data_IF_838135853458
#
_entry.id   IF_838135853458
#
_cell.length_a   1.000
_cell.length_b   1.000
_cell.length_c   1.000
_cell.angle_alpha   90.00
_cell.angle_beta   90.00
_cell.angle_gamma   90.00
#
_symmetry.space_group_name_H-M   'P 1'
#
loop_
_entity.id
_entity.type
_entity.pdbx_description
1 polymer ?
#
# COMPACT_ATOMS: atom_id res chain seq x y z
N UNK A 1 13.37 13.77 7.89
CA UNK A 1 13.64 12.66 8.16
C UNK A 1 13.68 11.76 7.60
N UNK A 2 14.94 10.64 7.79
CA UNK A 2 15.12 9.41 7.12
C UNK A 2 13.66 7.98 7.48
N UNK A 3 14.04 7.45 6.43
CA UNK A 3 12.87 5.97 6.91
C UNK A 3 13.54 5.03 7.85
N UNK A 4 14.46 5.21 8.53
CA UNK A 4 15.08 4.59 9.49
C UNK A 4 14.78 4.96 10.67
N UNK A 5 14.55 6.38 10.63
CA UNK A 5 14.56 6.90 12.04
C UNK A 5 13.11 6.98 11.84
N UNK A 6 11.97 6.99 11.41
CA UNK A 6 10.53 7.29 11.10
C UNK A 6 9.86 6.57 12.40
N UNK A 7 9.03 6.98 12.86
CA UNK A 7 8.39 6.52 14.15
C UNK A 7 7.13 6.26 13.45
N UNK A 8 6.41 4.55 13.22
CA UNK A 8 5.25 4.50 12.76
C UNK A 8 4.70 3.96 13.27
N UNK A 9 3.35 4.73 13.18
CA UNK A 9 2.05 4.50 14.50
C UNK A 9 1.06 4.22 13.25
N UNK A 10 -0.22 3.65 13.70
CA UNK A 10 -1.01 3.39 13.59
C UNK A 10 -1.80 4.30 12.86
N UNK A 11 -1.77 5.49 13.20
CA UNK A 11 -2.45 6.96 12.67
C UNK A 11 -1.64 7.63 11.28
N UNK A 12 -0.39 7.04 11.44
CA UNK A 12 0.93 7.70 10.13
C UNK A 12 0.81 6.45 9.07
N UNK A 13 0.81 5.19 9.24
CA UNK A 13 1.00 4.57 7.96
C UNK A 13 0.27 3.36 7.91
N UNK A 14 -0.12 2.60 6.98
CA UNK A 14 -0.43 1.18 6.69
C UNK A 14 0.01 0.36 5.24
N UNK A 15 -0.67 -0.71 5.64
CA UNK A 15 0.36 -1.61 4.24
C UNK A 15 -0.99 -1.45 3.20
N UNK A 16 -0.97 -1.60 1.92
CA UNK A 16 -2.31 -1.64 1.37
C UNK A 16 -1.37 -2.31 -0.17
N UNK A 17 -2.51 -2.93 -1.06
CA UNK A 17 -1.94 -3.66 -2.15
C UNK A 17 -2.61 -2.72 -3.32
N UNK A 18 -2.49 -2.34 -4.29
CA UNK A 18 -2.85 -1.75 -5.67
C UNK A 18 -3.02 -3.03 -6.76
N UNK A 19 -4.16 -2.96 -7.65
CA UNK A 19 -4.14 -3.91 -8.32
C UNK A 19 -3.69 -3.40 -9.61
N UNK A 20 -2.86 -4.12 -10.64
CA UNK A 20 -2.18 -3.80 -11.92
C UNK A 20 -2.50 -5.04 -12.81
N UNK A 21 -3.19 -3.88 -14.02
CA UNK A 21 -2.52 -5.46 -15.18
C UNK A 21 -3.19 -6.87 -14.75
N UNK A 22 -5.09 -6.32 -14.40
CA UNK A 22 -5.64 -7.55 -13.88
C UNK A 22 -5.04 -8.89 -13.27
N UNK A 23 -3.96 -9.24 -12.81
CA UNK A 23 -3.47 -10.27 -12.39
C UNK A 23 -2.05 -10.20 -11.50
N UNK A 24 -1.69 -9.10 -11.12
CA UNK A 24 -0.40 -8.26 -10.74
C UNK A 24 -0.45 -7.37 -9.68
N UNK A 25 -0.12 -7.37 -8.52
CA UNK A 25 -0.32 -6.68 -7.44
C UNK A 25 0.99 -6.39 -6.75
N UNK A 26 0.94 -4.92 -6.51
CA UNK A 26 2.23 -3.85 -6.07
C UNK A 26 1.74 -3.53 -4.80
N UNK A 27 2.74 -3.72 -3.23
CA UNK A 27 2.47 -3.82 -2.12
C UNK A 27 3.33 -2.24 -1.75
N UNK A 28 2.70 -1.58 -1.09
CA UNK A 28 3.28 -0.20 -0.29
C UNK A 28 2.78 -0.17 1.10
N UNK A 29 3.73 -0.17 1.16
CA UNK A 29 4.09 0.98 2.75
C UNK A 29 3.14 2.55 2.59
N UNK A 30 2.23 2.98 2.89
CA UNK A 30 1.58 4.33 2.35
C UNK A 30 1.68 4.79 3.74
N UNK A 31 2.18 6.13 3.85
CA UNK A 31 2.69 6.90 4.76
C UNK A 31 2.50 8.34 5.32
N UNK A 32 1.64 8.98 6.17
CA UNK A 32 1.33 10.48 6.29
C UNK A 32 3.01 10.94 6.65
N UNK A 33 3.25 11.72 5.60
CA UNK A 33 4.56 12.70 6.38
C UNK A 33 3.73 14.09 6.01
N UNK A 34 4.03 15.19 6.96
CA UNK A 34 3.67 16.36 7.00
C UNK A 34 2.33 16.86 6.61
N UNK A 35 2.19 17.08 5.10
CA UNK A 35 1.01 17.07 4.03
C UNK A 35 1.38 16.42 3.22
N UNK A 36 1.66 15.24 3.16
CA UNK A 36 2.02 14.82 2.10
C UNK A 36 1.59 13.16 2.44
N UNK A 37 1.07 12.21 1.44
CA UNK A 37 1.01 11.04 1.43
C UNK A 37 1.90 10.32 0.23
N UNK A 38 2.49 9.71 0.97
CA UNK A 38 3.73 8.58 0.41
C UNK A 38 2.95 7.34 0.27
N UNK A 39 3.39 6.78 -1.02
CA UNK A 39 3.64 5.31 -1.41
C UNK A 39 4.46 4.72 -1.60
N UNK A 40 5.30 4.16 -0.97
CA UNK A 40 6.55 3.25 -1.39
C UNK A 40 6.83 2.63 -1.27
N UNK A 41 7.03 1.43 -2.59
CA UNK A 41 6.96 -0.06 -2.72
C UNK A 41 7.74 -0.51 -2.02
N UNK A 42 6.74 -1.45 -1.28
CA UNK A 42 7.68 -2.25 -0.15
C UNK A 42 7.61 -4.34 -0.40
N UNK A 43 6.83 -4.36 -1.91
CA UNK A 43 7.45 -5.68 -2.53
C UNK A 43 6.57 -5.23 -4.09
N UNK A 44 7.23 -6.22 -4.68
CA UNK A 44 7.42 -6.40 -6.14
C UNK A 44 5.75 -7.48 -6.97
N UNK A 45 5.81 -7.92 -7.78
CA UNK A 45 4.52 -8.56 -8.25
C UNK A 45 4.33 -9.47 -7.80
N UNK A 46 2.93 -9.24 -6.81
CA UNK A 46 2.26 -10.53 -5.72
C UNK A 46 1.73 -10.78 -7.10
N UNK A 47 1.13 -11.93 -6.98
CA UNK A 47 0.49 -13.40 -7.86
C UNK A 47 -0.40 -13.69 -7.28
N UNK A 48 -1.81 -13.93 -7.42
CA UNK A 48 -2.76 -14.70 -6.40
C UNK A 48 -2.59 -16.39 -6.96
N UNK A 49 -2.26 -17.37 -6.66
CA UNK A 49 -2.03 -18.73 -7.72
C UNK A 49 -3.81 -18.65 -8.42
N UNK A 50 -3.34 -18.64 -9.61
CA UNK A 50 -4.32 -18.32 -10.48
C UNK A 50 -3.79 -18.90 -12.02
N UNK A 51 -4.18 -20.29 -12.04
CA UNK A 51 -3.53 -20.80 -13.38
C UNK A 51 -3.84 -22.40 -13.37
N UNK A 52 -4.38 -23.11 -14.10
CA UNK A 52 -4.52 -24.41 -14.19
C UNK A 52 -3.50 -25.69 -14.23
N UNK A 53 -2.59 -24.83 -15.41
CA UNK A 53 -1.34 -25.09 -15.40
C UNK A 53 0.00 -25.55 -14.76
N UNK A 54 0.48 -26.68 -14.76
CA UNK A 54 1.59 -27.09 -13.35
C UNK A 54 3.03 -25.49 -13.82
N UNK A 55 3.25 -25.08 -14.54
CA UNK A 55 4.00 -23.76 -14.79
C UNK A 55 3.89 -22.61 -14.11
N UNK A 56 2.37 -22.12 -14.59
CA UNK A 56 1.72 -21.09 -13.96
C UNK A 56 2.07 -21.28 -11.92
N UNK A 57 1.49 -22.41 -11.63
CA UNK A 57 1.46 -22.46 -10.29
C UNK A 57 2.66 -22.55 -9.69
N UNK A 58 4.01 -23.19 -10.12
CA UNK A 58 5.42 -23.06 -9.66
C UNK A 58 5.39 -21.28 -9.79
N UNK A 59 4.97 -20.73 -10.54
CA UNK A 59 5.96 -19.65 -10.96
C UNK A 59 4.99 -18.51 -9.77
N UNK A 60 3.65 -19.16 -9.57
CA UNK A 60 2.49 -17.72 -8.42
C UNK A 60 3.33 -18.52 -7.21
N UNK A 61 3.48 -19.22 -7.11
CA UNK A 61 4.28 -19.81 -5.93
C UNK A 61 5.29 -19.53 -5.13
N UNK A 62 6.13 -18.83 -6.08
CA UNK A 62 7.67 -17.98 -5.37
C UNK A 62 7.32 -16.78 -5.87
N UNK A 63 6.08 -16.24 -6.14
CA UNK A 63 5.36 -15.00 -5.76
C UNK A 63 4.79 -15.04 -5.00
N UNK A 64 4.45 -15.86 -3.79
CA UNK A 64 3.34 -16.12 -2.54
C UNK A 64 3.88 -15.44 -1.78
N UNK A 65 3.30 -14.69 -0.75
CA UNK A 65 3.61 -13.86 0.46
C UNK A 65 3.34 -15.21 1.48
N UNK A 66 4.83 -15.52 2.08
CA UNK A 66 5.33 -16.47 3.10
C UNK A 66 5.18 -15.86 4.85
N UNK A 67 4.29 -16.32 5.65
CA UNK A 67 4.57 -15.57 7.01
C UNK A 67 2.70 -15.37 7.92
N UNK A 68 3.07 -14.97 8.56
CA UNK A 68 1.32 -14.53 9.32
C UNK A 68 1.05 -13.70 8.22
N UNK A 69 -0.11 -14.15 7.45
CA UNK A 69 -0.61 -12.64 6.46
C UNK A 69 -2.05 -12.37 7.03
N UNK A 70 -2.47 -12.44 8.31
CA UNK A 70 -3.37 -11.12 9.10
C UNK A 70 -2.37 -10.37 9.84
N UNK A 71 -0.95 -10.43 9.48
CA UNK A 71 0.27 -9.35 9.82
C UNK A 71 0.40 -8.51 8.62
N UNK A 72 0.45 -7.25 8.61
CA UNK A 72 0.07 -6.59 7.51
C UNK A 72 2.19 -6.52 6.96
N UNK A 73 2.54 -6.74 8.21
CA UNK A 73 3.81 -6.27 8.03
C UNK A 73 5.08 -7.58 7.04
N UNK A 74 4.14 -8.67 7.19
CA UNK A 74 4.47 -10.24 6.37
C UNK A 74 4.52 -9.58 4.66
N UNK A 75 3.70 -8.76 4.07
CA UNK A 75 3.86 -8.23 2.63
C UNK A 75 5.21 -8.04 2.86
N UNK A 76 5.74 -7.01 3.58
CA UNK A 76 6.91 -5.96 3.52
C UNK A 76 8.24 -7.11 3.22
N UNK A 77 8.63 -7.21 1.44
CA UNK A 77 10.11 -7.71 1.47
C UNK A 77 11.40 -7.08 2.09
N UNK A 78 12.14 -7.69 2.88
CA UNK A 78 13.41 -6.65 3.53
C UNK A 78 14.22 -6.20 1.99
N UNK A 79 14.11 -7.18 1.04
CA UNK A 79 15.21 -6.13 -0.32
C UNK A 79 14.94 -5.09 -0.73
N UNK A 80 13.40 -5.02 -0.53
CA UNK A 80 12.84 -3.42 -0.99
C UNK A 80 13.09 -2.49 0.41
N UNK A 81 12.47 -2.63 1.68
CA UNK A 81 12.49 -2.35 3.04
C UNK A 81 14.58 -1.64 2.88
N UNK A 82 15.30 -2.84 2.55
CA UNK A 82 16.73 -2.38 2.51
C UNK A 82 17.26 -0.90 1.84
N UNK A 83 16.66 -0.93 0.82
CA UNK A 83 17.13 -0.25 0.07
C UNK A 83 16.47 1.17 -0.04
N UNK A 84 15.28 1.39 1.40
CA UNK A 84 14.81 2.67 1.09
C UNK A 84 15.19 3.02 2.82
N UNK A 85 15.87 2.42 3.27
CA UNK A 85 16.52 2.53 4.82
C UNK A 85 16.83 4.48 5.32
N UNK A 86 17.91 4.59 4.32
CA UNK A 86 18.72 6.04 4.38
C UNK A 86 17.56 7.11 3.14
N UNK A 87 16.50 6.84 2.87
CA UNK A 87 15.83 7.70 1.53
C UNK A 87 15.05 9.03 3.22
N UNK A 88 15.02 10.06 2.20
CA UNK A 88 14.92 11.31 3.14
C UNK A 88 12.45 11.25 2.65
N UNK A 89 12.19 10.75 3.56
CA UNK A 89 10.39 10.95 3.80
C UNK A 89 10.43 12.43 3.26
N UNK A 90 10.63 13.18 3.58
CA UNK A 90 10.38 14.89 3.50
C UNK A 90 10.25 15.54 1.92
N UNK A 91 11.78 14.22 1.51
CA UNK A 91 11.80 15.32 0.22
C UNK A 91 11.14 14.62 -0.80
N UNK A 92 11.37 14.72 -1.99
CA UNK A 92 11.06 13.96 -3.57
C UNK A 92 11.99 12.66 -3.64
N UNK A 93 13.11 11.88 -3.05
CA UNK A 93 13.90 11.14 -3.18
C UNK A 93 13.29 10.12 -3.10
N UNK A 94 12.11 9.06 -2.44
CA UNK A 94 11.64 8.25 -2.56
C UNK A 94 10.98 7.98 -4.30
N UNK A 95 10.49 8.55 -4.96
CA UNK A 95 10.33 8.94 -6.67
C UNK A 95 11.67 8.22 -7.16
N UNK A 96 12.91 8.57 -7.06
CA UNK A 96 13.78 7.83 -7.72
C UNK A 96 14.64 6.46 -7.21
N UNK A 97 13.18 5.65 -6.30
CA UNK A 97 13.94 4.19 -5.91
C UNK A 97 12.79 3.69 -6.76
N UNK A 98 11.98 3.84 -6.75
CA UNK A 98 10.91 2.97 -7.86
C UNK A 98 9.95 4.02 -8.51
N UNK A 99 9.78 3.80 -9.95
CA UNK A 99 8.91 4.72 -10.68
C UNK A 99 7.51 4.27 -10.39
N UNK A 100 7.15 3.31 -9.36
CA UNK A 100 6.04 3.02 -9.50
C UNK A 100 5.28 3.52 -7.30
N UNK A 101 6.51 4.16 -6.94
CA UNK A 101 5.89 5.12 -5.71
C UNK A 101 5.61 6.50 -6.20
N UNK A 102 4.75 6.83 -5.45
CA UNK A 102 4.06 7.89 -5.46
C UNK A 102 4.19 9.38 -4.49
N UNK A 103 4.07 10.44 -4.35
CA UNK A 103 3.75 11.34 -3.58
C UNK A 103 2.33 12.30 -3.86
N UNK A 104 1.39 12.14 -2.95
CA UNK A 104 0.01 12.88 -3.26
C UNK A 104 -0.04 14.10 -2.11
N UNK A 105 -0.27 14.82 -2.37
CA UNK A 105 0.23 16.20 -1.66
C UNK A 105 -1.52 16.12 -0.81
N UNK A 106 -1.58 16.04 0.44
CA UNK A 106 -2.96 16.05 1.47
C UNK A 106 -4.07 17.41 0.31
N UNK A 107 -3.09 18.40 -0.08
CA UNK A 107 -3.85 19.39 -0.07
C UNK A 107 -4.98 19.09 -1.67
N UNK A 108 -4.42 17.95 -2.56
CA UNK A 108 -5.26 17.73 -3.61
C UNK A 108 -6.36 16.33 -2.87
N UNK A 109 -6.33 16.02 -1.84
CA UNK A 109 -7.34 15.04 -1.77
C UNK A 109 -8.27 15.62 -1.15
N UNK A 110 -9.94 15.13 -2.12
CA UNK A 110 -10.75 15.85 -1.98
C UNK A 110 -11.69 14.69 -1.44
N UNK A 111 -11.68 13.74 -1.29
CA UNK A 111 -12.97 12.59 -0.66
C UNK A 111 -11.70 11.70 -0.24
N UNK A 112 -11.97 10.88 0.51
CA UNK A 112 -11.59 9.63 1.22
C UNK A 112 -12.80 8.70 1.91
N UNK A 113 -12.90 7.76 1.18
CA UNK A 113 -13.36 6.38 1.92
C UNK A 113 -13.55 5.07 2.09
N UNK A 114 -14.29 4.01 2.88
CA UNK A 114 -13.46 3.30 2.77
C UNK A 114 -15.24 2.06 2.31
N UNK A 115 -14.48 1.17 1.44
CA UNK A 115 -15.75 0.18 0.47
C UNK A 115 -14.89 -1.16 1.08
N UNK A 116 -16.06 -1.83 2.18
CA UNK A 116 -15.85 -2.63 3.05
C UNK A 116 -15.86 -4.27 1.76
N UNK A 117 -16.56 -3.87 0.96
CA UNK A 117 -16.62 -5.21 -0.02
C UNK A 117 -15.11 -5.59 -0.05
N UNK A 118 -15.34 -6.85 -0.47
CA UNK A 118 -14.23 -7.50 -0.60
C UNK A 118 -13.34 -7.63 -2.36
N UNK A 119 -12.24 -7.21 -2.68
CA UNK A 119 -12.12 -7.33 -4.05
C UNK A 119 -12.09 -8.54 -4.51
N UNK A 120 -12.31 -8.78 -5.68
CA UNK A 120 -12.80 -10.02 -6.70
C UNK A 120 -11.25 -10.17 -7.10
N UNK A 121 -10.54 -11.59 -7.14
CA UNK A 121 -9.25 -11.97 -7.45
C UNK A 121 -8.18 -11.68 -6.50
N UNK A 122 -8.52 -11.86 -5.27
CA UNK A 122 -7.53 -11.92 -4.20
C UNK A 122 -7.08 -13.04 -3.37
N UNK A 123 -8.07 -13.76 -3.92
CA UNK A 123 -7.96 -15.58 -3.24
C UNK A 123 -7.60 -15.41 -1.90
N UNK A 124 -6.98 -16.03 -1.15
CA UNK A 124 -6.68 -15.94 0.14
C UNK A 124 -5.99 -15.03 0.82
N UNK A 125 -5.47 -14.26 0.08
CA UNK A 125 -5.03 -13.19 0.48
C UNK A 125 -6.05 -12.11 1.66
N UNK A 126 -6.19 -12.23 3.17
CA UNK A 126 -6.77 -11.20 4.03
C UNK A 126 -6.63 -10.02 3.82
N UNK A 127 -8.05 -9.32 4.18
CA UNK A 127 -8.53 -7.73 3.60
C UNK A 127 -9.63 -6.94 3.91
N UNK A 128 -9.52 -5.94 4.75
CA UNK A 128 -10.83 -5.41 4.93
C UNK A 128 -11.20 -4.65 3.62
N UNK A 129 -11.58 -5.39 2.94
CA UNK A 129 -11.52 -4.52 1.77
C UNK A 129 -10.74 -3.46 1.11
N UNK A 130 -11.37 -2.31 0.90
CA UNK A 130 -10.57 -1.05 -0.15
C UNK A 130 -10.49 -0.19 0.79
N UNK A 131 -9.52 1.14 0.61
CA UNK A 131 -9.67 2.50 0.61
C UNK A 131 -9.14 3.10 -0.66
N UNK A 132 -10.65 4.13 -0.33
CA UNK A 132 -10.22 4.89 -1.81
C UNK A 132 -9.82 6.44 -1.37
N UNK A 133 -9.33 7.37 -2.11
CA UNK A 133 -8.40 8.48 -2.11
C UNK A 133 -8.75 9.23 -3.43
N UNK A 134 -9.34 9.54 -3.55
CA UNK A 134 -9.87 10.47 -4.67
C UNK A 134 -9.03 12.41 -4.87
N UNK A 135 -8.75 13.01 -5.75
CA UNK A 135 -7.81 13.87 -5.69
C UNK A 135 -8.90 15.06 -6.89
N UNK A 136 -8.34 16.04 -6.78
CA UNK A 136 -8.91 17.32 -7.25
C UNK A 136 -9.26 16.91 -8.87
N UNK A 137 -8.25 16.35 -9.47
CA UNK A 137 -8.43 16.14 -10.94
C UNK A 137 -9.16 14.94 -11.17
N UNK A 138 -9.99 14.23 -10.53
CA UNK A 138 -10.73 13.51 -10.13
C UNK A 138 -10.04 11.85 -10.64
N UNK A 139 -8.57 12.07 -10.66
CA UNK A 139 -7.88 10.88 -10.09
C UNK A 139 -8.42 10.19 -9.13
N UNK A 140 -8.49 8.52 -8.97
CA UNK A 140 -8.59 8.02 -7.80
C UNK A 140 -8.00 7.03 -7.47
N UNK A 141 -7.49 6.63 -6.04
CA UNK A 141 -6.38 5.61 -6.04
C UNK A 141 -7.27 4.85 -4.97
N UNK A 142 -7.09 3.33 -5.42
CA UNK A 142 -7.39 2.40 -4.70
C UNK A 142 -6.04 1.66 -3.65
N UNK A 143 -6.59 1.46 -2.65
CA UNK A 143 -5.94 0.60 -1.69
C UNK A 143 -6.64 -0.39 -0.82
N UNK A 144 -5.96 -1.48 -1.07
CA UNK A 144 -6.85 -2.70 -1.06
C UNK A 144 -6.17 -2.80 0.38
N UNK A 145 -6.39 -2.82 1.65
CA UNK A 145 -6.27 -3.05 3.14
C UNK A 145 -5.77 -4.50 3.57
N UNK A 146 -4.52 -4.81 3.79
CA UNK A 146 -3.94 -6.16 4.17
C UNK A 146 -4.55 -6.69 5.26
N UNK A 147 -4.24 -7.69 5.46
CA UNK A 147 -4.17 -8.20 7.05
C UNK A 147 -5.37 -7.90 7.97
N UNK A 148 -4.95 -7.41 9.19
CA UNK A 148 -5.81 -7.13 10.05
C UNK A 148 -5.88 -5.73 10.43
N UNK A 149 -5.86 -5.29 9.37
CA UNK A 149 -5.90 -3.46 9.61
C UNK A 149 -7.01 -3.08 9.30
N UNK A 150 -7.46 -1.93 9.48
CA UNK A 150 -9.15 -1.75 9.26
C UNK A 150 -8.90 -0.30 8.41
N UNK A 151 -9.74 -0.91 7.50
CA UNK A 151 -10.11 0.57 6.72
C UNK A 151 -10.44 1.65 6.76
N UNK A 152 -11.68 1.47 7.70
CA UNK A 152 -12.59 2.52 8.41
C UNK A 152 -11.91 3.43 9.42
N UNK A 153 -11.02 2.87 10.14
CA UNK A 153 -9.73 3.45 10.79
C UNK A 153 -8.82 4.11 9.85
N UNK A 154 -8.10 3.49 8.71
CA UNK A 154 -7.32 4.25 8.00
C UNK A 154 -8.26 4.91 7.28
N UNK A 155 -9.16 5.34 6.64
CA UNK A 155 -9.95 6.58 6.09
C UNK A 155 -10.07 7.51 6.71
N UNK A 156 -10.23 7.33 7.97
CA UNK A 156 -11.02 8.19 9.15
C UNK A 156 -9.47 9.08 9.19
N UNK A 157 -8.21 8.39 9.80
CA UNK A 157 -7.11 9.00 10.20
C UNK A 157 -6.60 9.74 8.93
N UNK A 158 -6.61 9.11 7.42
CA UNK A 158 -6.47 10.56 6.59
C UNK A 158 -7.05 11.67 6.60
N UNK A 159 -8.33 11.20 6.50
CA UNK A 159 -9.64 12.70 6.63
C UNK A 159 -9.68 13.24 7.96
N UNK A 160 -8.78 12.90 8.85
CA UNK A 160 -8.36 13.92 10.38
C UNK A 160 -7.31 14.65 9.74
N UNK A 161 -6.13 14.02 9.27
CA UNK A 161 -5.12 14.87 8.63
C UNK A 161 -5.52 16.01 7.08
N UNK A 162 -6.74 16.01 6.80
CA UNK A 162 -6.73 16.82 5.66
C UNK A 162 -7.90 18.45 6.68
N UNK A 163 -8.37 17.72 7.78
CA UNK A 163 -9.17 18.65 8.58
C UNK A 163 -8.31 19.67 9.39
N UNK A 164 -7.03 18.83 9.95
CA UNK A 164 -5.87 19.91 10.66
C UNK A 164 -5.02 20.39 10.10
N UNK A 165 -4.94 20.89 8.61
CA UNK A 165 -3.60 21.20 7.67
C UNK A 165 -4.33 22.68 7.40
#
# INVERSE_FOLDING_TARGET
MKFKDFEFTEDNHFVAMEYYNLILNRTYLVVIVKDKLLGIKVNGLVSVEGGGDILTKKVTKMMAIEGDLSNPYSYLSAKYVDKIQECELESEEVLAYDKSNFILPLAHIKKVYHDPKNKWGMGYYPHDGKVYVETSDKKKKEFIILGSQSGSKIANFILGKLKGG
#
